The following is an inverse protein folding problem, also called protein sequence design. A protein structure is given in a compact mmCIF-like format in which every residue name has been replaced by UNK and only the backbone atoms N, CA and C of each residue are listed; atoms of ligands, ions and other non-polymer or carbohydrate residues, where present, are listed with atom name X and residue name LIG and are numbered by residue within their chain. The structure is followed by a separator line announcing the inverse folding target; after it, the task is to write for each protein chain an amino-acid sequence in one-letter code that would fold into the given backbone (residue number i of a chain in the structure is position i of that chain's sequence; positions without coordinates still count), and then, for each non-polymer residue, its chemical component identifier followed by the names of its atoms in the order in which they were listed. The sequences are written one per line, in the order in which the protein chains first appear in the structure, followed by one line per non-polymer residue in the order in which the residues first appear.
data_IF_465243385631
#
_entry.id   IF_465243385631
#
_cell.length_a   1.000
_cell.length_b   1.000
_cell.length_c   1.000
_cell.angle_alpha   90.00
_cell.angle_beta   90.00
_cell.angle_gamma   90.00
#
_symmetry.space_group_name_H-M   'P 1'
#
loop_
_entity.id
_entity.type
_entity.pdbx_description
1 polymer ?
#
# COMPACT_ATOMS: atom_id res chain seq x y z
N UNK A 1 4.57 16.19 -12.38
CA UNK A 1 4.43 15.23 -11.99
C UNK A 1 4.90 14.79 -10.73
N UNK A 2 4.60 14.70 -9.40
CA UNK A 2 4.19 14.49 -7.88
C UNK A 2 4.69 12.97 -7.93
N UNK A 3 6.00 12.77 -7.87
CA UNK A 3 6.61 11.59 -7.39
C UNK A 3 6.11 11.32 -5.86
N UNK A 4 5.09 10.76 -5.62
CA UNK A 4 5.12 10.12 -4.15
C UNK A 4 5.66 10.21 -3.34
N UNK A 5 6.14 11.02 -2.39
CA UNK A 5 7.58 10.95 -1.76
C UNK A 5 7.46 9.65 -0.40
N UNK A 6 6.40 8.60 -0.37
CA UNK A 6 6.38 7.52 0.45
C UNK A 6 7.34 6.82 0.16
N UNK A 7 8.26 6.19 0.89
CA UNK A 7 9.03 5.32 0.23
C UNK A 7 8.53 4.07 0.51
N UNK A 8 8.83 2.48 -0.52
CA UNK A 8 8.78 1.51 0.00
C UNK A 8 8.29 0.86 2.00
N UNK A 9 9.56 1.36 2.50
CA UNK A 9 8.93 1.04 4.15
C UNK A 9 8.16 1.68 4.51
N UNK A 10 7.80 3.43 3.97
CA UNK A 10 6.69 3.69 4.35
C UNK A 10 5.22 2.56 4.38
N UNK A 11 5.13 1.93 2.80
CA UNK A 11 3.90 1.20 2.61
C UNK A 11 4.43 0.14 3.61
N UNK A 12 5.55 -0.78 3.77
CA UNK A 12 5.29 -1.81 4.53
C UNK A 12 4.92 -1.39 6.19
N UNK A 13 5.28 -0.13 6.80
CA UNK A 13 4.28 0.38 8.01
C UNK A 13 3.18 0.15 7.85
N UNK A 14 2.49 1.33 6.85
CA UNK A 14 1.33 1.60 6.71
C UNK A 14 -0.17 -0.06 6.56
N UNK A 15 0.78 -0.72 6.50
CA UNK A 15 0.26 -2.18 5.79
C UNK A 15 0.35 -3.03 7.46
N UNK A 16 1.38 -2.99 8.03
CA UNK A 16 1.75 -3.29 9.58
C UNK A 16 0.55 -3.09 10.20
N UNK A 17 0.78 -1.77 10.50
CA UNK A 17 -0.37 -0.65 11.30
C UNK A 17 -2.16 -1.15 10.75
N UNK A 18 -1.95 -1.27 9.36
CA UNK A 18 -3.76 -1.72 9.13
C UNK A 18 -3.91 -3.07 9.52
N UNK A 19 -3.00 -4.01 9.68
CA UNK A 19 -3.13 -5.21 10.15
C UNK A 19 -3.88 -5.09 11.70
N UNK A 20 -2.83 -4.35 12.60
CA UNK A 20 -3.07 -4.03 13.85
C UNK A 20 -4.27 -3.37 14.21
N UNK A 21 -4.93 -2.29 13.71
CA UNK A 21 -6.18 -1.77 13.51
C UNK A 21 -7.09 -2.60 12.96
N UNK A 22 -7.08 -3.73 13.02
CA UNK A 22 -8.36 -4.72 12.34
C UNK A 22 -8.78 -4.61 11.25
N UNK A 23 -8.21 -4.19 9.96
CA UNK A 23 -8.52 -3.58 8.87
C UNK A 23 -8.02 -5.33 7.89
N UNK A 24 -8.92 -5.26 6.76
CA UNK A 24 -8.45 -6.56 6.02
C UNK A 24 -7.68 -6.41 4.71
N UNK A 25 -7.12 -7.69 4.30
CA UNK A 25 -6.20 -7.04 2.83
C UNK A 25 -7.36 -6.06 1.92
N UNK A 26 -8.16 -6.54 1.43
CA UNK A 26 -8.81 -5.61 0.87
C UNK A 26 -9.14 -4.13 1.29
N UNK A 27 -8.71 -4.05 2.43
CA UNK A 27 -8.81 -2.33 2.83
C UNK A 27 -7.79 -1.80 2.88
N UNK A 28 -6.24 -2.25 1.78
CA UNK A 28 -5.25 -1.45 1.18
C UNK A 28 -5.65 -0.30 0.02
N UNK A 29 -5.29 1.09 0.52
CA UNK A 29 -6.05 1.83 -0.08
C UNK A 29 -5.19 2.24 -1.27
N UNK A 30 -4.35 1.74 -2.13
CA UNK A 30 -3.74 1.76 -2.93
C UNK A 30 -4.84 0.63 -4.40
N UNK A 31 -5.75 0.19 -3.97
CA UNK A 31 -6.76 -0.55 -4.36
C UNK A 31 -7.94 0.58 -4.72
N UNK A 32 -7.94 2.20 -3.95
CA UNK A 32 -8.87 2.93 -4.50
C UNK A 32 -8.62 3.40 -5.59
N UNK A 33 -9.81 3.59 -6.54
CA UNK A 33 -9.60 4.15 -7.85
C UNK A 33 -8.83 5.64 -7.64
N UNK A 34 -8.82 6.17 -7.09
CA UNK A 34 -7.85 7.68 -6.70
C UNK A 34 -6.27 7.67 -6.76
N UNK A 35 -6.13 5.86 -6.29
CA UNK A 35 -4.81 5.50 -6.28
C UNK A 35 -4.28 4.23 -7.69
N UNK A 36 -4.98 4.47 -8.52
CA UNK A 36 -4.92 3.43 -9.62
C UNK A 36 -4.13 4.21 -10.46
N UNK A 37 -2.58 3.19 -11.53
CA UNK A 37 -1.47 3.77 -11.81
C UNK A 37 -2.54 5.07 -13.16
N UNK A 38 -3.76 4.57 -13.65
CA UNK A 38 -4.30 5.00 -14.98
C UNK A 38 -4.61 6.78 -14.53
N UNK A 39 -5.14 7.03 -12.66
CA UNK A 39 -5.49 8.11 -12.42
C UNK A 39 -4.05 8.68 -11.97
N UNK A 40 -3.19 8.23 -11.17
CA UNK A 40 -2.15 8.68 -10.35
C UNK A 40 -1.16 9.15 -11.68
N UNK A 41 -0.70 8.10 -12.85
CA UNK A 41 0.21 8.24 -13.87
C UNK A 41 1.55 7.93 -13.69
N UNK A 42 1.80 7.32 -12.41
CA UNK A 42 2.54 6.16 -12.47
C UNK A 42 2.41 5.03 -12.97
N UNK A 43 3.86 4.32 -12.90
CA UNK A 43 3.52 3.14 -14.16
C UNK A 43 3.02 2.31 -13.20
N UNK A 44 2.80 1.00 -13.93
CA UNK A 44 2.04 -0.37 -13.32
C UNK A 44 3.13 -0.65 -12.45
N UNK A 45 4.05 -1.08 -12.69
CA UNK A 45 5.62 -1.60 -11.70
C UNK A 45 5.65 -0.51 -10.45
N UNK A 46 5.52 0.64 -10.71
CA UNK A 46 5.85 1.57 -8.94
C UNK A 46 4.76 1.37 -8.17
N UNK A 47 3.38 0.93 -8.53
CA UNK A 47 2.31 0.95 -7.81
C UNK A 47 2.11 -0.34 -7.45
N UNK A 48 2.67 -1.41 -7.77
CA UNK A 48 2.71 -2.89 -7.88
C UNK A 48 3.59 -2.70 -6.60
N UNK A 49 4.93 -2.16 -7.00
CA UNK A 49 5.58 -2.45 -5.59
C UNK A 49 5.30 -1.58 -4.66
N UNK A 50 4.59 -1.08 -4.70
CA UNK A 50 3.65 -0.04 -3.43
C UNK A 50 2.26 -1.07 -2.54
N UNK A 51 2.27 -1.87 -3.65
CA UNK A 51 1.28 -2.72 -3.55
C UNK A 51 1.47 -3.90 -2.64
N UNK A 52 2.46 -4.48 -2.87
CA UNK A 52 3.72 -5.70 -2.65
C UNK A 52 4.02 -4.91 -1.36
N UNK A 53 4.60 -4.26 -1.15
CA UNK A 53 5.02 -3.76 0.51
C UNK A 53 4.26 -3.43 1.34
N UNK A 54 3.03 -2.95 0.85
CA UNK A 54 1.94 -2.79 1.79
C UNK A 54 1.21 -4.19 2.25
N UNK A 55 1.12 -4.77 1.57
CA UNK A 55 0.61 -6.49 1.52
C UNK A 55 1.49 -7.37 2.65
N UNK A 56 2.63 -6.92 2.48
CA UNK A 56 4.04 -7.73 3.05
C UNK A 56 4.28 -7.24 4.25
N UNK A 57 4.10 -5.97 4.51
CA UNK A 57 3.65 -5.25 6.12
C UNK A 57 2.27 -6.30 6.87
N UNK A 58 0.91 -6.34 6.01
CA UNK A 58 -0.35 -6.93 6.50
C UNK A 58 0.23 -8.26 7.35
N UNK A 59 0.42 -9.06 6.12
CA UNK A 59 1.05 -10.47 6.37
C UNK A 59 2.00 -10.51 7.07
N UNK A 60 2.79 -9.96 7.97
CA UNK A 60 3.77 -10.17 8.51
C UNK A 60 3.49 -9.29 9.94
N UNK A 61 2.63 -8.78 10.12
CA UNK A 61 1.70 -7.99 11.49
C UNK A 61 0.88 -9.28 11.66
N UNK A 62 0.99 -9.44 13.05
CA UNK A 62 0.01 -10.55 14.18
C UNK A 62 -1.17 -9.51 13.84
N UNK A 63 -2.65 -10.26 13.85
CA UNK A 63 -4.15 -9.51 14.26
C UNK A 63 -4.13 -9.36 15.92
N UNK A 64 -4.35 -8.09 15.88
CA UNK A 64 -4.46 -7.65 17.07
C UNK A 64 -5.48 -8.40 18.17
#
# INVERSE_FOLDING_TARGET
MTRDPSSIHDWFAKGSQARADGLTIIDNPLYAKSALPAVTGETLQEWQTKVDAWEAGFNQAKAA
#
